data_IF_391851316373
#
_entry.id   IF_391851316373
#
_cell.length_a   1.000
_cell.length_b   1.000
_cell.length_c   1.000
_cell.angle_alpha   90.00
_cell.angle_beta   90.00
_cell.angle_gamma   90.00
#
_symmetry.space_group_name_H-M   'P 1'
#
loop_
_entity.id
_entity.type
_entity.pdbx_description
1 polymer ?
#
# COMPACT_ATOMS: atom_id res chain seq x y z
N UNK A 1 -8.18 8.50 70.90
CA UNK A 1 -9.66 8.56 70.55
C UNK A 1 -9.64 7.90 68.78
N UNK A 2 -10.15 6.72 69.06
CA UNK A 2 -11.61 5.42 69.40
C UNK A 2 -12.69 6.28 67.91
N UNK A 3 -12.66 5.53 67.09
CA UNK A 3 -13.94 5.39 65.89
C UNK A 3 -15.25 5.43 66.50
N UNK A 4 -16.06 5.84 65.59
CA UNK A 4 -16.76 4.67 65.07
C UNK A 4 -17.31 4.70 63.90
N UNK A 5 -16.90 3.63 62.93
CA UNK A 5 -17.87 3.61 61.51
C UNK A 5 -19.38 3.36 61.72
N UNK A 6 -20.41 3.10 60.78
CA UNK A 6 -21.03 2.45 60.34
C UNK A 6 -21.27 1.98 59.21
N UNK A 7 -21.21 0.72 58.45
CA UNK A 7 -22.00 -0.30 58.22
C UNK A 7 -22.74 0.13 57.17
N UNK A 8 -22.44 -0.63 55.91
CA UNK A 8 -22.87 -2.04 54.85
C UNK A 8 -24.41 -1.81 54.42
N UNK A 9 -24.10 -2.05 53.04
CA UNK A 9 -25.26 -2.59 52.40
C UNK A 9 -24.91 -3.04 51.28
N UNK A 10 -24.88 -4.71 50.92
CA UNK A 10 -25.15 -5.74 50.15
C UNK A 10 -25.95 -5.30 49.26
N UNK A 11 -25.39 -5.46 47.49
CA UNK A 11 -26.44 -6.31 46.70
C UNK A 11 -25.57 -6.20 45.21
N UNK A 12 -25.49 -7.49 45.09
CA UNK A 12 -25.22 -8.10 43.47
C UNK A 12 -24.24 -7.61 42.64
N UNK A 13 -23.20 -8.30 42.19
CA UNK A 13 -22.59 -8.55 41.12
C UNK A 13 -23.60 -9.67 40.29
N UNK A 14 -23.30 -9.56 38.72
CA UNK A 14 -24.00 -10.51 37.71
C UNK A 14 -22.63 -11.20 37.70
N UNK A 15 -22.55 -12.45 37.68
CA UNK A 15 -21.82 -13.58 37.02
C UNK A 15 -22.89 -13.94 35.34
N UNK A 16 -21.96 -14.61 34.78
CA UNK A 16 -22.36 -14.12 33.31
C UNK A 16 -23.84 -14.88 33.12
N UNK A 17 -24.32 -14.80 32.03
CA UNK A 17 -25.74 -15.87 31.28
C UNK A 17 -25.13 -16.12 29.83
N UNK A 18 -24.20 -17.63 30.01
CA UNK A 18 -24.04 -18.03 28.68
C UNK A 18 -25.23 -18.96 28.27
N UNK A 19 -26.16 -18.30 27.15
CA UNK A 19 -27.00 -19.24 26.00
C UNK A 19 -26.80 -17.95 24.51
N UNK A 20 -26.46 -18.98 23.05
CA UNK A 20 -27.02 -18.62 22.26
C UNK A 20 -26.25 -17.89 21.30
N UNK A 21 -25.25 -18.46 21.14
CA UNK A 21 -24.58 -18.33 19.52
C UNK A 21 -25.99 -18.06 18.54
N UNK A 22 -26.20 -16.95 18.15
CA UNK A 22 -26.66 -17.04 16.78
C UNK A 22 -25.99 -16.16 15.51
N UNK A 23 -25.61 -16.73 14.57
CA UNK A 23 -24.65 -16.54 13.56
C UNK A 23 -25.34 -15.36 12.67
N UNK A 24 -25.05 -14.24 12.56
CA UNK A 24 -25.63 -13.53 11.30
C UNK A 24 -24.66 -13.63 10.38
N UNK A 25 -24.33 -14.48 9.35
CA UNK A 25 -23.99 -14.69 8.45
C UNK A 25 -25.09 -13.45 7.92
N UNK A 26 -24.18 -12.74 7.39
CA UNK A 26 -24.86 -11.48 6.28
C UNK A 26 -23.85 -10.29 5.10
N UNK A 27 -24.17 -11.18 4.15
CA UNK A 27 -23.76 -10.51 2.90
C UNK A 27 -22.54 -9.86 2.28
N UNK A 28 -21.39 -11.24 2.04
CA UNK A 28 -20.44 -11.14 0.86
C UNK A 28 -20.77 -12.03 -0.27
N UNK A 29 -21.90 -11.83 -1.39
CA UNK A 29 -22.09 -12.24 -2.31
C UNK A 29 -21.86 -11.46 -3.72
N UNK A 30 -20.62 -11.14 -4.26
CA UNK A 30 -20.85 -10.77 -5.48
C UNK A 30 -20.68 -11.84 -6.29
N UNK A 31 -22.09 -12.21 -7.06
CA UNK A 31 -22.53 -13.44 -8.22
C UNK A 31 -22.31 -12.79 -9.34
N UNK A 32 -21.14 -13.76 -9.25
CA UNK A 32 -20.58 -13.99 -11.42
C UNK A 32 -21.81 -14.93 -11.49
N UNK A 33 -22.50 -14.95 -12.29
CA UNK A 33 -23.36 -15.87 -13.26
C UNK A 33 -22.57 -15.92 -14.67
N UNK A 34 -21.91 -17.42 -14.83
CA UNK A 34 -22.02 -17.73 -16.33
C UNK A 34 -23.12 -18.52 -16.32
N UNK A 35 -23.71 -17.85 -17.39
CA UNK A 35 -24.60 -18.98 -17.99
C UNK A 35 -23.99 -19.60 -19.14
N UNK A 36 -24.35 -21.33 -19.08
CA UNK A 36 -23.77 -21.50 -20.05
C UNK A 36 -24.98 -23.18 -20.62
N UNK A 37 -25.57 -22.25 -21.02
CA UNK A 37 -26.32 -23.34 -21.88
C UNK A 37 -26.18 -24.00 -22.43
N UNK A 38 -26.55 -25.66 -22.46
CA UNK A 38 -26.56 -26.64 -24.05
C UNK A 38 -26.53 -28.32 -23.47
N UNK A 39 -27.96 -28.29 -23.91
CA UNK A 39 -28.77 -29.73 -23.76
C UNK A 39 -29.68 -29.70 -23.22
N UNK A 40 -30.75 -30.45 -23.57
CA UNK A 40 -31.18 -31.50 -24.12
C UNK A 40 -32.02 -32.42 -23.56
N UNK A 41 -33.88 -32.49 -24.17
CA UNK A 41 -34.58 -33.39 -23.91
C UNK A 41 -34.23 -34.90 -23.95
N UNK A 42 -34.36 -35.34 -23.30
CA UNK A 42 -33.88 -36.99 -23.19
C UNK A 42 -34.70 -38.24 -22.06
N UNK A 43 -35.86 -38.60 -22.99
CA UNK A 43 -36.46 -40.00 -22.66
C UNK A 43 -36.46 -40.98 -21.37
N UNK A 44 -37.22 -40.70 -20.02
CA UNK A 44 -37.07 -42.10 -19.46
C UNK A 44 -36.76 -43.44 -19.76
N UNK A 45 -35.76 -43.86 -19.66
CA UNK A 45 -35.27 -45.52 -19.88
C UNK A 45 -35.25 -45.90 -18.46
N UNK A 46 -35.97 -47.02 -17.92
CA UNK A 46 -35.70 -47.93 -16.56
C UNK A 46 -34.81 -48.58 -17.11
N UNK A 47 -33.57 -48.45 -16.78
CA UNK A 47 -32.33 -49.51 -17.12
C UNK A 47 -32.41 -50.10 -15.58
N UNK A 48 -32.30 -51.48 -15.84
CA UNK A 48 -31.97 -52.28 -14.56
C UNK A 48 -30.75 -51.88 -13.94
N UNK A 49 -31.49 -51.65 -12.08
CA UNK A 49 -29.96 -51.19 -11.16
C UNK A 49 -29.12 -52.82 -11.28
N UNK A 50 -27.94 -52.52 -12.20
CA UNK A 50 -26.86 -53.46 -11.84
C UNK A 50 -26.03 -52.68 -10.32
N UNK A 51 -26.41 -53.70 -9.38
CA UNK A 51 -25.98 -52.88 -8.29
C UNK A 51 -23.66 -52.50 -8.62
N UNK A 52 -23.60 -51.47 -8.31
CA UNK A 52 -22.33 -50.87 -8.35
C UNK A 52 -21.39 -51.75 -7.58
N UNK A 53 -19.99 -51.93 -8.35
CA UNK A 53 -19.14 -52.64 -7.34
C UNK A 53 -19.03 -52.41 -6.13
N UNK A 54 -19.29 -52.89 -5.13
CA UNK A 54 -18.90 -52.80 -3.53
C UNK A 54 -17.40 -52.47 -3.61
N UNK A 55 -16.21 -52.06 -3.85
CA UNK A 55 -15.47 -51.61 -3.50
C UNK A 55 -14.56 -50.52 -3.76
N UNK A 56 -15.00 -49.21 -3.09
CA UNK A 56 -14.11 -48.35 -3.57
C UNK A 56 -13.69 -47.20 -1.71
N UNK A 57 -13.75 -48.18 -1.07
CA UNK A 57 -13.16 -47.16 -0.16
C UNK A 57 -12.81 -45.93 0.00
N UNK A 58 -12.85 -44.83 0.16
CA UNK A 58 -12.02 -43.92 -0.23
C UNK A 58 -10.99 -43.77 0.49
N UNK A 59 -10.11 -43.78 -0.29
CA UNK A 59 -8.87 -43.30 0.23
C UNK A 59 -8.92 -42.09 0.45
N UNK A 60 -8.93 -41.94 1.87
CA UNK A 60 -8.65 -40.58 2.72
C UNK A 60 -6.98 -40.66 3.00
N UNK A 61 -6.59 -39.60 1.88
CA UNK A 61 -4.82 -39.59 1.46
C UNK A 61 -5.22 -38.21 3.41
N UNK A 62 -3.72 -38.80 3.95
CA UNK A 62 -3.88 -38.12 5.46
C UNK A 62 -3.45 -36.81 5.35
N UNK A 63 -4.59 -35.53 6.03
CA UNK A 63 -4.17 -34.30 5.69
C UNK A 63 -3.18 -34.38 7.37
N UNK A 64 -2.43 -33.90 7.48
CA UNK A 64 -1.28 -33.38 8.43
C UNK A 64 -1.47 -32.07 8.45
N UNK A 65 -2.17 -31.32 9.27
CA UNK A 65 -2.15 -29.87 9.57
C UNK A 65 -1.02 -29.29 10.03
N UNK A 66 -0.24 -28.77 8.96
CA UNK A 66 1.12 -27.68 9.86
C UNK A 66 0.66 -26.49 10.73
N UNK A 67 1.80 -25.89 10.97
CA UNK A 67 1.59 -24.41 11.68
C UNK A 67 1.10 -23.64 10.72
N UNK A 68 1.00 -22.18 10.61
CA UNK A 68 0.70 -20.71 10.25
C UNK A 68 1.76 -20.61 9.02
N UNK A 69 2.19 -20.43 7.61
CA UNK A 69 2.37 -20.24 6.52
C UNK A 69 3.40 -18.79 7.22
N UNK A 70 4.56 -18.87 7.26
CA UNK A 70 5.72 -17.60 7.81
C UNK A 70 6.06 -17.36 6.36
N UNK A 71 6.38 -16.21 6.51
CA UNK A 71 7.74 -15.24 5.45
C UNK A 71 8.80 -15.39 6.32
N UNK A 72 9.50 -15.82 5.59
CA UNK A 72 11.21 -16.22 5.67
C UNK A 72 12.10 -15.30 6.51
N UNK A 73 12.67 -15.21 6.97
CA UNK A 73 13.83 -13.70 7.16
C UNK A 73 13.03 -12.25 7.84
N UNK A 74 11.86 -12.56 7.54
CA UNK A 74 10.58 -11.63 7.98
C UNK A 74 10.49 -11.33 9.47
N UNK A 75 10.30 -10.82 10.11
CA UNK A 75 9.81 -10.34 11.69
C UNK A 75 8.77 -8.63 11.44
N UNK A 76 8.21 -8.92 12.87
CA UNK A 76 7.46 -7.34 13.10
C UNK A 76 7.75 -7.30 14.50
N UNK A 77 7.75 -5.75 15.01
CA UNK A 77 7.66 -5.06 15.82
C UNK A 77 7.07 -3.90 15.97
N UNK A 78 6.31 -3.40 17.17
CA UNK A 78 6.07 -2.32 17.58
C UNK A 78 6.09 -0.96 18.07
N UNK A 79 6.28 0.26 17.09
CA UNK A 79 6.78 1.43 17.98
C UNK A 79 5.72 2.59 18.45
N UNK A 80 6.01 3.04 19.61
CA UNK A 80 5.06 4.37 19.96
C UNK A 80 5.62 5.22 20.13
N UNK A 81 5.35 5.75 18.76
CA UNK A 81 6.02 7.44 18.68
C UNK A 81 5.92 8.87 19.49
N UNK A 82 6.66 9.49 19.38
CA UNK A 82 6.58 10.86 20.53
C UNK A 82 5.21 11.06 20.35
N UNK A 83 4.34 11.15 19.58
CA UNK A 83 3.00 11.71 19.31
C UNK A 83 2.43 10.93 19.87
N UNK A 84 2.42 9.75 20.32
CA UNK A 84 1.99 8.89 21.18
C UNK A 84 1.08 7.73 20.11
N UNK A 85 1.31 8.10 19.28
CA UNK A 85 0.75 6.90 17.92
C UNK A 85 1.19 5.96 17.99
N UNK A 86 0.67 4.52 17.69
CA UNK A 86 1.15 3.43 17.60
C UNK A 86 1.92 2.65 16.07
N UNK A 87 2.82 2.57 15.75
CA UNK A 87 2.80 2.10 14.25
C UNK A 87 3.40 0.25 14.68
N UNK A 88 3.25 -0.76 13.76
CA UNK A 88 3.65 -1.56 12.90
C UNK A 88 4.55 -1.83 12.43
N UNK A 89 5.75 -1.97 12.42
CA UNK A 89 6.74 -2.05 11.72
C UNK A 89 7.25 -3.66 11.16
N UNK A 90 7.20 -3.84 10.03
CA UNK A 90 7.46 -5.41 9.29
C UNK A 90 9.14 -5.11 8.74
N UNK A 91 10.19 -5.81 9.13
CA UNK A 91 11.25 -6.18 8.27
C UNK A 91 11.97 -7.44 7.65
N UNK A 92 12.05 -7.14 6.96
CA UNK A 92 13.03 -8.53 6.59
C UNK A 92 14.78 -7.81 5.73
N UNK A 93 15.22 -8.42 5.98
CA UNK A 93 17.01 -7.61 5.78
C UNK A 93 17.91 -8.96 4.96
N UNK A 94 18.46 -8.98 4.23
CA UNK A 94 19.42 -9.43 3.52
C UNK A 94 20.52 -10.49 4.22
N UNK A 95 20.57 -11.93 3.90
CA UNK A 95 21.78 -12.27 4.72
C UNK A 95 23.24 -11.89 5.18
N UNK A 96 23.94 -12.34 5.85
CA UNK A 96 25.51 -11.93 5.29
C UNK A 96 25.70 -10.69 6.08
N UNK A 97 27.11 -10.21 6.05
CA UNK A 97 27.31 -8.91 5.93
C UNK A 97 27.08 -7.98 5.18
N UNK A 98 26.65 -6.62 5.55
CA UNK A 98 26.20 -5.37 4.50
C UNK A 98 27.82 -5.11 4.02
N UNK A 99 27.45 -4.54 2.81
CA UNK A 99 28.97 -4.23 1.64
C UNK A 99 28.96 -2.83 2.35
N UNK A 100 29.96 -2.11 1.77
CA UNK A 100 30.52 -0.71 2.16
C UNK A 100 29.89 -0.14 1.27
N UNK A 101 28.80 0.90 1.51
CA UNK A 101 28.75 1.76 2.64
C UNK A 101 27.62 0.95 3.34
N UNK A 102 26.93 0.42 3.32
CA UNK A 102 25.37 -0.12 3.85
C UNK A 102 24.82 -0.86 2.76
N UNK A 103 23.79 -1.52 3.43
CA UNK A 103 22.52 -1.88 2.33
C UNK A 103 21.67 -0.87 2.21
N UNK A 104 21.12 -1.04 0.52
CA UNK A 104 20.04 -0.13 0.27
C UNK A 104 18.48 -0.20 1.10
N UNK A 105 17.80 0.39 1.20
CA UNK A 105 16.14 0.15 2.14
C UNK A 105 15.08 0.71 1.46
N UNK A 106 14.33 -0.30 1.25
CA UNK A 106 13.08 0.63 0.32
C UNK A 106 12.33 -0.11 1.84
N UNK A 107 11.47 1.99 2.47
CA UNK A 107 10.33 1.86 3.29
C UNK A 107 8.89 1.53 1.85
N UNK A 108 8.13 1.20 2.61
CA UNK A 108 6.46 0.93 2.18
C UNK A 108 5.75 1.61 3.14
N UNK A 109 4.55 2.58 3.11
CA UNK A 109 3.71 2.50 3.44
C UNK A 109 2.44 1.66 3.23
N UNK A 110 1.51 1.25 4.16
CA UNK A 110 0.45 0.58 4.25
C UNK A 110 1.20 -0.94 4.45
N UNK A 111 2.24 -0.89 5.09
CA UNK A 111 3.00 -2.06 5.33
C UNK A 111 1.84 -3.08 5.59
N UNK A 112 1.26 -3.38 6.37
CA UNK A 112 -0.44 -4.79 6.77
C UNK A 112 -0.13 -5.43 5.32
N UNK A 113 -0.82 -4.68 4.16
CA UNK A 113 -0.78 -5.47 2.73
C UNK A 113 -0.22 -5.41 2.33
N UNK A 114 1.18 -4.30 2.24
CA UNK A 114 1.94 -4.47 1.02
C UNK A 114 3.43 -4.67 1.33
N UNK A 115 3.71 -4.78 2.30
CA UNK A 115 5.03 -5.61 3.02
C UNK A 115 5.50 -7.26 2.35
N UNK A 116 4.39 -8.12 2.35
CA UNK A 116 4.80 -8.80 1.52
C UNK A 116 4.98 -9.32 -0.15
N UNK A 117 3.90 -8.23 -0.35
CA UNK A 117 4.35 -7.81 -1.91
C UNK A 117 5.62 -7.74 -2.04
N UNK A 118 5.92 -6.22 -1.82
CA UNK A 118 7.30 -5.87 -1.95
C UNK A 118 8.29 -6.76 -1.51
N UNK A 119 8.50 -7.54 -0.40
CA UNK A 119 9.35 -8.46 -0.50
C UNK A 119 9.49 -9.72 -1.32
N UNK A 120 8.26 -9.95 -1.67
CA UNK A 120 8.55 -11.11 -2.73
C UNK A 120 8.63 -10.43 -4.04
N UNK A 121 8.82 -9.25 -4.35
CA UNK A 121 9.28 -8.23 -5.55
C UNK A 121 10.48 -8.07 -5.24
N UNK A 122 11.44 -7.39 -4.59
CA UNK A 122 12.38 -7.42 -3.99
C UNK A 122 13.44 -8.81 -4.16
N UNK A 123 12.86 -9.96 -3.50
CA UNK A 123 13.11 -11.04 -3.73
C UNK A 123 13.84 -11.68 -5.51
N UNK A 124 12.47 -10.98 -5.84
CA UNK A 124 12.84 -11.56 -7.62
C UNK A 124 13.66 -10.61 -8.39
N UNK A 125 13.47 -9.33 -8.10
CA UNK A 125 14.91 -8.40 -8.65
C UNK A 125 16.18 -8.86 -8.02
N UNK A 126 16.11 -9.36 -6.79
CA UNK A 126 17.29 -9.67 -6.35
C UNK A 126 17.78 -10.89 -6.77
N UNK A 127 19.01 -11.03 -7.13
CA UNK A 127 19.24 -12.58 -7.85
C UNK A 127 19.47 -13.49 -7.50
N UNK A 128 20.16 -13.92 -6.43
CA UNK A 128 20.63 -14.65 -5.98
C UNK A 128 20.12 -14.93 -4.26
N UNK A 129 20.39 -13.73 -3.65
CA UNK A 129 19.68 -13.33 -2.00
C UNK A 129 19.15 -11.90 -2.00
N UNK A 130 17.77 -11.32 -1.04
CA UNK A 130 18.10 -10.13 -0.73
C UNK A 130 18.68 -9.38 -0.91
N UNK A 131 18.61 -8.31 -1.60
CA UNK A 131 19.75 -7.09 -1.93
C UNK A 131 19.60 -5.86 -0.99
N UNK A 132 18.49 -5.60 -0.29
CA UNK A 132 18.02 -4.10 0.15
C UNK A 132 17.43 -4.65 1.48
N UNK A 133 16.99 -3.66 2.63
CA UNK A 133 16.19 -4.26 3.64
C UNK A 133 14.76 -3.48 3.33
N UNK A 134 14.05 -4.28 3.37
CA UNK A 134 12.56 -3.99 3.17
C UNK A 134 11.72 -3.90 4.45
N UNK A 135 11.34 -2.33 4.60
CA UNK A 135 10.23 -2.02 5.71
C UNK A 135 9.21 -1.71 5.29
N UNK A 136 7.96 -2.22 5.71
CA UNK A 136 6.71 -2.07 6.08
C UNK A 136 6.51 -1.15 6.87
N UNK A 137 5.53 -0.31 6.86
CA UNK A 137 5.25 0.93 7.96
C UNK A 137 3.53 0.70 7.86
N UNK A 138 2.98 -0.15 8.89
CA UNK A 138 1.82 -0.61 9.44
C UNK A 138 1.09 0.16 10.86
N UNK A 139 -0.01 -1.08 11.00
CA UNK A 139 -0.91 -0.35 11.88
C UNK A 139 -1.09 -1.30 13.25
N UNK A 140 -0.94 -1.51 14.57
CA UNK A 140 -0.73 -2.98 15.09
C UNK A 140 -3.07 -2.95 14.79
N UNK A 141 -3.24 -4.21 15.44
CA UNK A 141 -4.31 -4.69 15.69
C UNK A 141 -4.68 -5.42 13.72
N UNK A 142 -5.61 -5.85 13.75
CA UNK A 142 -6.40 -6.58 12.40
C UNK A 142 -7.37 -6.13 12.38
N UNK A 143 -7.87 -4.91 12.35
CA UNK A 143 -9.15 -3.92 12.09
C UNK A 143 -8.94 -3.15 10.86
N UNK A 144 -9.47 -3.81 9.49
CA UNK A 144 -9.38 -2.83 8.55
C UNK A 144 -9.84 -1.60 8.64
N UNK A 145 -11.08 -1.47 9.37
CA UNK A 145 -11.79 0.00 8.93
C UNK A 145 -10.97 0.96 9.67
N UNK A 146 -10.08 0.36 11.49
CA UNK A 146 -9.00 1.45 12.10
C UNK A 146 -7.99 1.75 11.07
N UNK A 147 -7.08 0.85 10.48
CA UNK A 147 -6.26 0.79 9.28
C UNK A 147 -6.52 2.09 8.63
N UNK A 148 -7.81 1.95 7.71
CA UNK A 148 -7.85 2.69 7.00
C UNK A 148 -8.73 4.55 7.40
N UNK A 149 -8.79 4.54 8.86
CA UNK A 149 -8.30 5.67 9.48
C UNK A 149 -7.34 6.08 9.93
N UNK A 150 -6.23 5.38 10.15
CA UNK A 150 -4.87 5.66 10.31
C UNK A 150 -4.55 6.15 9.39
N UNK A 151 -4.35 5.40 8.08
CA UNK A 151 -3.76 6.21 6.66
C UNK A 151 -4.45 7.05 6.12
N UNK A 152 -5.81 7.62 6.43
CA UNK A 152 -6.35 8.67 5.91
C UNK A 152 -5.70 9.61 7.09
N UNK A 153 -5.69 9.91 8.06
CA UNK A 153 -4.87 10.76 8.83
C UNK A 153 -3.43 10.48 8.52
N UNK A 154 -2.41 9.49 8.71
CA UNK A 154 -1.13 9.59 8.33
C UNK A 154 -0.42 9.90 7.45
N UNK A 155 -1.09 10.02 6.07
CA UNK A 155 -0.95 10.06 4.22
C UNK A 155 -1.89 11.02 3.41
N UNK A 156 -2.85 11.90 4.35
CA UNK A 156 -3.41 12.77 3.32
C UNK A 156 -3.52 14.40 4.24
N UNK A 157 -3.09 15.52 3.70
CA UNK A 157 -3.27 16.70 4.23
C UNK A 157 -4.52 17.07 4.81
N UNK A 158 -4.47 17.69 5.67
CA UNK A 158 -5.58 18.38 6.12
C UNK A 158 -6.28 18.95 5.52
N UNK A 159 -7.77 18.10 5.23
CA UNK A 159 -8.64 18.38 4.51
C UNK A 159 -10.32 18.66 5.46
N UNK A 160 -10.74 19.67 4.51
CA UNK A 160 -11.90 20.47 5.30
C UNK A 160 -13.24 19.23 5.36
N UNK A 161 -13.88 19.34 6.62
CA UNK A 161 -14.65 18.57 7.01
C UNK A 161 -16.40 18.36 5.45
N UNK A 162 -16.11 19.99 5.38
CA UNK A 162 -16.85 19.93 3.87
C UNK A 162 -16.17 19.10 2.73
N UNK A 163 -15.12 19.28 2.63
CA UNK A 163 -14.69 18.58 1.14
C UNK A 163 -15.11 17.10 1.43
N UNK A 164 -14.73 16.81 3.05
CA UNK A 164 -14.58 15.05 3.36
C UNK A 164 -15.65 14.88 2.87
N UNK A 165 -17.13 15.70 3.26
CA UNK A 165 -18.27 14.77 3.65
C UNK A 165 -19.05 15.15 2.09
N UNK A 166 -18.35 15.77 0.72
CA UNK A 166 -19.21 16.15 -0.66
C UNK A 166 -18.06 15.26 -1.56
N UNK A 167 -16.88 15.04 -1.50
CA UNK A 167 -15.75 14.07 -2.68
C UNK A 167 -15.26 13.20 -1.78
N UNK A 168 -15.15 13.16 -0.70
CA UNK A 168 -14.61 11.82 -0.10
C UNK A 168 -15.52 11.11 1.30
N UNK A 169 -16.64 10.98 0.66
CA UNK A 169 -17.79 10.50 1.68
C UNK A 169 -18.07 9.32 2.18
N UNK A 170 -17.02 8.29 1.83
CA UNK A 170 -16.62 6.98 2.22
C UNK A 170 -15.86 6.86 3.61
N UNK A 171 -14.93 8.26 3.74
CA UNK A 171 -14.25 8.56 4.69
C UNK A 171 -15.00 9.91 5.25
N UNK A 172 -15.66 10.11 4.95
CA UNK A 172 -16.24 11.61 5.16
C UNK A 172 -16.01 12.03 7.03
N UNK A 173 -16.01 11.00 7.97
CA UNK A 173 -15.61 11.35 8.89
C UNK A 173 -14.36 10.87 9.53
N UNK A 174 -13.44 10.25 8.59
CA UNK A 174 -12.25 9.99 9.29
C UNK A 174 -11.42 11.50 9.39
N UNK A 175 -10.42 11.35 10.15
CA UNK A 175 -9.38 12.59 10.27
C UNK A 175 -8.29 12.72 9.57
N UNK A 176 -7.91 13.81 8.75
CA UNK A 176 -6.77 14.08 7.83
C UNK A 176 -5.91 14.57 8.53
N UNK A 177 -4.46 15.40 8.05
CA UNK A 177 -3.08 16.30 8.37
C UNK A 177 -2.33 15.46 9.04
N UNK A 178 -2.40 14.17 9.57
CA UNK A 178 -1.04 13.70 9.80
C UNK A 178 -0.14 13.64 9.13
N UNK A 179 -0.26 13.53 7.81
CA UNK A 179 1.29 13.93 6.80
C UNK A 179 2.92 14.42 7.51
N UNK A 180 2.69 15.46 7.74
CA UNK A 180 3.96 15.87 8.60
C UNK A 180 4.67 15.02 9.82
N UNK A 181 3.48 14.75 10.78
CA UNK A 181 3.86 14.16 11.74
C UNK A 181 4.35 12.75 11.84
N UNK A 182 3.92 11.98 11.21
CA UNK A 182 4.06 10.64 9.67
C UNK A 182 5.13 10.79 9.77
N UNK A 183 5.67 11.75 8.71
CA UNK A 183 7.07 11.86 8.09
C UNK A 183 7.91 12.26 9.13
N UNK A 184 7.77 12.87 10.32
CA UNK A 184 8.55 13.32 11.38
C UNK A 184 9.16 11.86 12.49
N UNK A 185 8.25 10.57 12.51
CA UNK A 185 8.23 10.02 12.82
C UNK A 185 9.30 8.79 11.81
N UNK A 186 9.10 8.90 10.55
CA UNK A 186 9.88 8.40 9.72
C UNK A 186 11.29 8.79 10.04
N UNK A 187 11.24 9.84 9.92
CA UNK A 187 12.90 10.28 9.68
C UNK A 187 13.69 10.90 11.27
N UNK A 188 13.00 10.69 12.22
CA UNK A 188 13.33 10.82 13.43
C UNK A 188 13.32 9.85 14.47
N UNK A 189 12.42 8.72 13.90
CA UNK A 189 12.57 7.56 15.21
C UNK A 189 12.37 6.20 14.36
N UNK A 190 11.82 5.86 13.55
CA UNK A 190 11.94 4.52 12.36
C UNK A 190 13.06 4.68 11.63
N UNK A 191 13.63 5.52 11.05
CA UNK A 191 15.18 5.87 10.45
C UNK A 191 16.40 4.64 11.37
N UNK A 192 16.57 5.69 12.46
CA UNK A 192 17.39 5.32 13.87
C UNK A 192 16.80 3.96 14.17
N UNK A 193 16.12 3.44 14.49
CA UNK A 193 15.73 2.00 14.59
C UNK A 193 15.89 1.13 13.70
N UNK A 194 16.27 1.51 12.74
CA UNK A 194 16.56 0.25 11.56
C UNK A 194 17.79 0.42 11.53
N UNK A 195 18.72 1.57 11.32
CA UNK A 195 19.92 1.31 11.39
C UNK A 195 20.40 1.19 12.29
N UNK A 196 20.21 1.29 13.99
CA UNK A 196 20.47 0.34 14.28
C UNK A 196 20.66 -0.89 14.72
N UNK A 197 19.78 -1.69 13.70
CA UNK A 197 19.47 -3.33 13.47
C UNK A 197 20.38 -3.59 12.20
N UNK A 198 20.28 -2.37 11.07
CA UNK A 198 21.27 -2.86 10.10
C UNK A 198 21.98 -1.65 9.51
N UNK A 199 23.48 -2.15 8.98
CA UNK A 199 24.07 -1.20 8.46
C UNK A 199 23.40 -0.79 7.03
N UNK A 200 22.79 0.23 7.21
CA UNK A 200 22.03 1.03 6.35
C UNK A 200 22.86 2.38 4.85
N UNK A 201 23.01 2.11 4.15
CA UNK A 201 23.75 2.70 2.90
C UNK A 201 22.57 4.07 3.25
N UNK A 202 22.88 5.16 3.60
CA UNK A 202 21.47 6.89 3.46
C UNK A 202 21.98 7.54 2.32
N UNK A 203 22.77 6.92 1.64
CA UNK A 203 23.08 7.54 0.16
C UNK A 203 21.54 6.73 -0.88
N UNK A 204 21.14 5.54 -0.23
CA UNK A 204 19.92 4.58 -0.86
C UNK A 204 18.95 4.10 -0.19
N UNK A 205 18.69 5.21 0.27
CA UNK A 205 16.81 5.19 0.70
C UNK A 205 15.75 5.23 0.38
N UNK A 206 14.96 4.51 -0.76
CA UNK A 206 13.66 4.87 -0.95
C UNK A 206 12.42 4.87 0.02
N UNK A 207 11.13 5.66 -0.63
CA UNK A 207 9.85 5.47 -0.24
C UNK A 207 9.11 4.97 -0.88
N UNK A 208 8.67 4.26 -0.83
CA UNK A 208 7.12 3.88 -1.57
C UNK A 208 6.22 4.16 -1.18
N UNK A 209 4.75 4.67 -1.96
CA UNK A 209 3.42 4.64 -1.62
C UNK A 209 2.44 3.88 -2.97
N UNK A 210 1.72 3.74 -2.48
CA UNK A 210 0.34 3.28 -3.21
C UNK A 210 -1.09 4.27 -2.82
N UNK A 211 -2.06 4.97 -4.09
CA UNK A 211 -2.79 5.71 -3.66
C UNK A 211 -2.36 6.82 -2.68
N UNK A 212 -3.11 6.80 -1.40
CA UNK A 212 -2.75 7.81 -0.59
C UNK A 212 -1.27 7.83 -0.06
N UNK A 213 -0.82 6.46 0.12
CA UNK A 213 0.81 6.24 0.06
C UNK A 213 1.81 6.81 -0.80
N UNK A 214 1.30 7.03 -2.26
CA UNK A 214 1.81 7.74 -3.28
C UNK A 214 1.95 9.21 -3.42
N UNK A 215 0.53 9.59 -2.42
CA UNK A 215 -0.04 11.16 -2.49
C UNK A 215 1.14 11.44 -1.41
N UNK A 216 1.33 10.71 -0.48
CA UNK A 216 2.31 10.92 0.82
C UNK A 216 3.33 10.96 0.31
N UNK A 217 4.12 10.33 -0.52
CA UNK A 217 5.14 9.81 -1.37
C UNK A 217 5.58 10.99 -2.27
N UNK A 218 4.82 11.91 -2.35
CA UNK A 218 4.89 13.12 -2.87
C UNK A 218 5.02 14.08 -2.69
N UNK A 219 4.15 14.14 -1.46
CA UNK A 219 4.34 15.22 -0.35
C UNK A 219 5.96 15.13 0.19
N UNK A 220 6.28 13.93 0.66
CA UNK A 220 7.54 14.04 1.17
C UNK A 220 8.70 14.60 0.08
N UNK A 221 8.63 14.38 -1.16
CA UNK A 221 9.81 14.90 -1.92
C UNK A 221 9.52 16.21 -2.42
N UNK A 222 8.06 16.61 -2.36
CA UNK A 222 7.87 18.30 -2.36
C UNK A 222 8.45 19.16 -1.65
N UNK A 223 7.95 18.75 0.13
CA UNK A 223 8.63 19.41 1.00
C UNK A 223 10.09 18.98 1.38
N UNK A 224 10.07 17.54 1.99
CA UNK A 224 11.35 17.20 2.34
C UNK A 224 12.17 16.37 1.30
N UNK A 225 12.97 17.08 0.13
CA UNK A 225 13.34 15.87 -0.85
C UNK A 225 14.51 15.16 -0.55
N UNK A 226 15.57 15.75 0.62
CA UNK A 226 16.69 15.53 1.15
C UNK A 226 16.15 13.83 2.15
N UNK A 227 14.99 14.07 2.29
CA UNK A 227 14.72 12.40 3.16
C UNK A 227 14.81 11.15 2.87
N UNK A 228 14.74 11.28 1.45
CA UNK A 228 14.82 9.93 0.62
C UNK A 228 15.99 10.05 -0.91
N UNK A 229 16.85 9.15 -1.19
CA UNK A 229 17.12 9.29 -2.46
C UNK A 229 16.18 8.88 -3.39
N UNK A 230 15.39 8.07 -3.36
CA UNK A 230 14.62 7.46 -4.61
C UNK A 230 12.55 6.93 -3.83
N UNK A 231 12.07 7.54 -4.62
CA UNK A 231 10.74 8.12 -4.25
C UNK A 231 10.34 7.71 -5.90
N UNK A 232 8.93 6.09 -5.29
CA UNK A 232 8.12 5.54 -5.76
C UNK A 232 6.45 5.88 -5.53
N UNK A 233 6.24 6.49 -6.41
CA UNK A 233 4.49 7.17 -6.13
C UNK A 233 3.94 6.31 -6.91
N UNK A 234 3.44 4.86 -6.37
CA UNK A 234 1.98 4.64 -7.46
C UNK A 234 0.69 4.58 -7.24
N UNK A 235 0.05 5.02 -8.74
CA UNK A 235 -1.22 5.14 -8.69
C UNK A 235 -1.78 6.69 -7.73
N UNK A 236 -0.52 7.64 -7.47
CA UNK A 236 -0.65 8.68 -6.12
C UNK A 236 -2.46 9.09 -6.47
N UNK A 237 -2.75 9.35 -5.39
CA UNK A 237 -3.92 10.16 -4.99
C UNK A 237 -4.13 11.74 -5.52
N UNK A 238 -3.43 12.24 -6.54
CA UNK A 238 -3.53 13.53 -6.98
C UNK A 238 -5.15 14.37 -6.73
N UNK A 239 -6.04 13.58 -7.00
CA UNK A 239 -7.29 14.53 -6.82
C UNK A 239 -7.37 14.58 -5.44
N UNK A 240 -6.53 14.35 -4.51
CA UNK A 240 -7.41 14.52 -2.82
C UNK A 240 -7.29 16.31 -2.76
N UNK A 241 -7.99 16.55 -1.53
CA UNK A 241 -8.69 17.27 -1.46
C UNK A 241 -8.19 18.68 -2.43
N UNK A 242 -9.10 18.52 -3.47
CA UNK A 242 -8.94 19.29 -5.09
C UNK A 242 -7.67 19.72 -5.56
N UNK A 243 -6.99 18.73 -5.49
CA UNK A 243 -6.14 18.43 -6.30
C UNK A 243 -4.76 19.34 -5.25
N UNK A 244 -4.90 19.83 -4.29
CA UNK A 244 -3.57 20.34 -2.88
C UNK A 244 -2.59 19.87 -3.57
N UNK A 245 -1.90 18.84 -3.67
CA UNK A 245 -0.54 18.27 -4.07
C UNK A 245 0.58 18.94 -5.38
N UNK A 246 -0.97 19.33 -6.20
CA UNK A 246 -0.48 20.35 -6.95
C UNK A 246 0.46 22.06 -6.66
N UNK A 247 -0.34 22.18 -5.52
CA UNK A 247 0.11 23.74 -5.26
C UNK A 247 1.80 23.09 -4.58
N UNK A 248 1.99 21.94 -3.86
CA UNK A 248 3.55 21.75 -3.35
C UNK A 248 4.05 21.29 -4.52
N UNK A 249 4.02 20.96 -5.28
CA UNK A 249 4.81 20.35 -6.98
C UNK A 249 4.78 21.83 -7.10
N UNK A 250 3.89 22.81 -7.39
CA UNK A 250 4.37 24.04 -7.92
C UNK A 250 5.54 24.93 -7.12
N UNK A 251 5.25 24.42 -5.62
CA UNK A 251 6.34 25.03 -4.64
C UNK A 251 7.66 24.63 -4.71
N UNK A 252 7.84 23.61 -5.25
CA UNK A 252 8.92 22.20 -5.41
C UNK A 252 9.62 23.04 -6.92
N UNK A 253 9.04 23.03 -7.89
CA UNK A 253 9.80 23.42 -9.13
C UNK A 253 10.13 25.19 -9.71
N UNK A 254 8.99 26.29 -8.12
CA UNK A 254 9.31 27.63 -8.43
C UNK A 254 10.56 28.11 -7.81
N UNK A 255 11.70 27.39 -7.61
CA UNK A 255 12.68 26.92 -6.56
C UNK A 255 12.57 27.06 -4.79
N UNK A 256 11.47 26.54 -4.27
CA UNK A 256 11.46 25.84 -3.08
C UNK A 256 12.60 24.81 -2.63
N UNK A 257 12.21 23.73 -2.11
CA UNK A 257 13.20 22.77 -1.61
C UNK A 257 14.03 21.73 -2.56
N UNK A 258 13.80 21.70 -3.62
CA UNK A 258 14.02 21.62 -4.96
C UNK A 258 15.63 21.90 -5.22
N UNK A 259 16.26 22.63 -4.43
CA UNK A 259 17.72 23.23 -4.55
C UNK A 259 18.37 21.78 -3.80
N UNK A 260 17.37 21.34 -2.70
CA UNK A 260 18.36 20.38 -2.04
C UNK A 260 17.84 18.83 -2.36
N UNK A 261 17.54 18.72 -4.19
CA UNK A 261 16.91 17.62 -4.32
C UNK A 261 18.19 16.35 -5.10
N UNK A 262 18.22 15.58 -4.82
CA UNK A 262 19.20 14.67 -5.34
C UNK A 262 18.58 13.23 -5.33
N UNK A 263 17.25 13.29 -6.41
CA UNK A 263 16.18 12.28 -6.03
C UNK A 263 16.29 11.44 -7.43
N UNK A 264 15.51 10.16 -7.60
CA UNK A 264 15.03 9.46 -8.41
C UNK A 264 13.75 9.08 -8.38
N UNK A 265 12.60 9.66 -9.40
CA UNK A 265 11.27 9.43 -8.94
C UNK A 265 10.97 8.68 -10.47
N UNK A 266 10.08 7.77 -9.49
CA UNK A 266 9.34 6.85 -10.28
C UNK A 266 7.85 6.99 -10.18
N UNK A 267 6.85 7.48 -10.73
CA UNK A 267 5.40 7.20 -11.08
C UNK A 267 4.61 6.40 -11.89
N UNK A 268 4.37 5.49 -11.24
CA UNK A 268 3.13 4.57 -12.09
C UNK A 268 1.51 5.00 -11.90
N UNK A 269 0.75 4.03 -12.74
CA UNK A 269 -0.45 3.67 -13.06
C UNK A 269 -0.89 2.85 -13.62
N UNK A 270 -2.12 2.12 -13.43
CA UNK A 270 -2.89 1.03 -14.16
C UNK A 270 -3.75 2.15 -15.18
N UNK A 271 -3.61 1.12 -16.60
CA UNK A 271 -4.31 1.66 -17.75
C UNK A 271 -6.06 1.88 -17.68
N UNK A 272 -6.36 1.08 -16.76
CA UNK A 272 -7.38 0.98 -16.24
C UNK A 272 -8.05 1.76 -15.30
N UNK A 273 -7.55 2.82 -14.70
CA UNK A 273 -7.82 3.45 -13.62
C UNK A 273 -8.34 5.33 -14.35
N UNK A 274 -8.22 5.09 -15.46
CA UNK A 274 -8.76 6.14 -16.46
C UNK A 274 -10.45 5.41 -16.90
N UNK A 275 -10.37 4.21 -16.82
CA UNK A 275 -11.59 3.75 -17.50
C UNK A 275 -12.97 3.76 -16.27
N UNK A 276 -13.54 5.35 -16.29
CA UNK A 276 -14.71 5.55 -15.41
C UNK A 276 -15.84 4.35 -15.82
N UNK A 277 -16.55 3.54 -15.18
CA UNK A 277 -17.62 3.44 -15.62
C UNK A 277 -18.74 4.85 -15.98
N UNK A 278 -20.10 4.77 -17.08
CA UNK A 278 -20.41 5.99 -17.37
C UNK A 278 -20.79 6.75 -16.02
N UNK A 279 -21.57 8.24 -16.31
CA UNK A 279 -21.56 8.91 -15.27
C UNK A 279 -23.37 8.94 -14.64
N UNK A 280 -23.25 8.52 -13.90
CA UNK A 280 -24.72 8.11 -13.07
C UNK A 280 -24.79 8.62 -12.39
N UNK A 281 -24.31 10.00 -11.62
CA UNK A 281 -24.47 11.19 -10.83
C UNK A 281 -23.69 12.10 -10.98
N UNK A 282 -24.34 13.18 -10.79
CA UNK A 282 -23.70 14.57 -10.34
C UNK A 282 -22.70 14.27 -9.61
N UNK A 283 -22.69 13.76 -8.52
CA UNK A 283 -21.41 13.46 -7.58
C UNK A 283 -19.72 12.89 -8.81
N UNK A 284 -20.62 11.43 -9.14
CA UNK A 284 -19.55 11.02 -10.11
C UNK A 284 -18.75 12.55 -10.93
N UNK A 285 -19.31 13.12 -11.42
CA UNK A 285 -19.64 14.20 -12.27
C UNK A 285 -18.40 14.98 -11.56
N UNK A 286 -18.19 15.23 -10.76
CA UNK A 286 -17.16 16.57 -9.46
C UNK A 286 -16.34 15.01 -9.38
N UNK A 287 -16.18 14.34 -8.89
CA UNK A 287 -15.23 13.65 -8.59
C UNK A 287 -14.28 13.40 -9.96
N UNK A 288 -14.80 12.96 -10.73
CA UNK A 288 -14.09 12.81 -12.29
C UNK A 288 -13.37 14.23 -13.03
N UNK A 289 -14.20 15.71 -12.39
CA UNK A 289 -13.96 17.01 -12.39
C UNK A 289 -12.69 17.20 -11.83
N UNK A 290 -12.25 16.66 -10.52
CA UNK A 290 -11.64 17.10 -9.25
C UNK A 290 -10.31 16.10 -10.28
N UNK A 291 -10.34 14.74 -10.47
CA UNK A 291 -8.94 13.97 -11.52
C UNK A 291 -9.21 14.64 -12.52
N UNK A 292 -9.72 15.06 -13.12
CA UNK A 292 -9.18 15.73 -14.38
C UNK A 292 -8.26 17.19 -13.63
N UNK A 293 -8.71 18.12 -12.89
CA UNK A 293 -7.92 19.11 -12.71
C UNK A 293 -6.75 18.88 -12.02
N UNK A 294 -6.53 17.41 -11.53
CA UNK A 294 -5.68 17.14 -10.47
C UNK A 294 -4.24 16.70 -11.70
N UNK A 295 -4.82 16.26 -12.62
CA UNK A 295 -4.07 15.54 -14.10
C UNK A 295 -3.40 14.69 -13.65
N UNK A 296 -2.84 13.21 -14.17
CA UNK A 296 -2.50 12.31 -14.60
C UNK A 296 -1.18 12.48 -13.63
N UNK A 297 -0.63 11.15 -13.05
CA UNK A 297 0.83 10.67 -12.87
C UNK A 297 1.89 11.31 -14.05
N UNK A 298 1.08 10.82 -15.33
CA UNK A 298 2.26 10.81 -16.69
C UNK A 298 2.67 12.70 -17.09
N UNK A 299 1.09 13.54 -16.32
CA UNK A 299 1.16 14.89 -16.70
C UNK A 299 2.64 15.21 -15.82
N UNK A 300 1.69 15.26 -14.85
CA UNK A 300 3.18 15.30 -13.28
C UNK A 300 4.73 15.05 -14.00
N UNK A 301 4.78 14.03 -14.30
CA UNK A 301 5.85 13.80 -14.83
C UNK A 301 6.76 14.61 -16.02
N UNK A 302 5.82 14.86 -16.85
CA UNK A 302 6.16 15.90 -17.73
C UNK A 302 6.38 17.25 -17.13
N UNK A 303 5.45 17.60 -16.48
CA UNK A 303 5.94 18.87 -15.66
C UNK A 303 7.02 18.93 -14.98
N UNK A 304 7.24 17.94 -14.31
CA UNK A 304 8.79 17.52 -13.26
C UNK A 304 10.05 18.01 -14.17
N UNK A 305 9.55 16.95 -15.66
CA UNK A 305 10.76 16.63 -16.37
C UNK A 305 11.38 18.24 -17.52
N UNK A 306 10.13 18.49 -17.73
CA UNK A 306 10.34 20.11 -18.03
C UNK A 306 10.72 21.32 -17.25
N UNK A 307 10.28 21.38 -16.27
CA UNK A 307 11.38 22.08 -15.23
C UNK A 307 12.79 22.07 -15.04
N UNK A 308 13.50 21.00 -15.44
CA UNK A 308 14.40 21.17 -15.30
C UNK A 308 15.49 21.04 -14.13
N UNK A 309 14.92 20.30 -13.19
CA UNK A 309 15.32 20.56 -11.15
C UNK A 309 16.67 19.86 -11.79
N UNK A 310 17.89 20.55 -11.24
CA UNK A 310 19.09 19.73 -11.36
C UNK A 310 19.28 18.70 -10.53
N UNK A 311 19.43 17.31 -10.52
CA UNK A 311 19.76 16.84 -10.00
C UNK A 311 18.49 15.51 -9.21
N UNK A 312 17.37 16.20 -10.06
CA UNK A 312 15.82 15.30 -10.11
C UNK A 312 16.09 14.69 -11.77
N UNK A 313 15.93 13.02 -11.59
CA UNK A 313 15.29 12.29 -12.73
C UNK A 313 13.80 11.94 -12.07
N UNK A 314 13.38 11.77 -13.29
CA UNK A 314 11.74 11.38 -13.17
C UNK A 314 11.56 10.45 -14.27
N UNK A 315 10.70 9.60 -13.68
CA UNK A 315 10.14 8.08 -15.06
C UNK A 315 8.72 8.07 -14.52
N UNK A 316 8.25 8.16 -15.84
CA UNK A 316 6.68 7.61 -15.61
C UNK A 316 6.68 6.20 -16.07
N UNK A 317 5.87 5.01 -15.66
CA UNK A 317 5.36 3.55 -15.86
C UNK A 317 3.91 3.68 -15.78
N UNK A 318 3.20 3.30 -17.67
CA UNK A 318 1.85 2.99 -17.21
C UNK A 318 1.89 1.24 -17.48
N UNK A 319 0.72 0.62 -16.57
CA UNK A 319 0.59 -0.74 -16.37
C UNK A 319 -0.54 -1.16 -17.27
N UNK A 320 -0.58 -1.46 -18.44
CA UNK A 320 -1.88 -2.17 -19.57
C UNK A 320 -2.55 -3.03 -18.68
N UNK A 321 -3.99 -2.96 -18.94
CA UNK A 321 -5.45 -3.96 -18.29
C UNK A 321 -4.83 -3.88 -16.39
N UNK A 322 -4.60 -3.17 -15.97
CA UNK A 322 -4.46 -2.95 -14.43
C UNK A 322 -5.23 -1.89 -14.16
N UNK A 323 -6.20 -2.56 -12.84
CA UNK A 323 -6.81 -1.68 -11.98
C UNK A 323 -6.19 -0.71 -11.12
N UNK A 324 -6.64 -0.02 -10.03
CA UNK A 324 -6.20 1.10 -9.04
C UNK A 324 -5.98 -0.48 -7.98
N UNK A 325 -6.49 -1.42 -7.46
CA UNK A 325 -6.32 -2.24 -6.54
C UNK A 325 -4.94 -3.19 -7.50
N UNK A 326 -4.79 -3.66 -8.89
CA UNK A 326 -4.34 -4.85 -9.17
C UNK A 326 -2.77 -4.35 -9.33
N UNK A 327 -2.79 -3.07 -9.97
CA UNK A 327 -1.64 -2.51 -10.28
C UNK A 327 -0.62 -2.44 -9.24
N UNK A 328 -0.96 -2.98 -7.57
CA UNK A 328 -0.04 -2.83 -6.55
C UNK A 328 1.26 -3.82 -6.97
N UNK A 329 1.07 -4.95 -7.90
CA UNK A 329 1.55 -6.37 -7.78
C UNK A 329 2.67 -5.87 -8.96
N UNK A 330 2.59 -4.83 -10.23
CA UNK A 330 3.57 -4.78 -10.82
C UNK A 330 4.12 -3.90 -10.85
N UNK A 331 3.45 -2.50 -9.94
CA UNK A 331 4.35 -1.60 -9.28
C UNK A 331 5.22 -1.86 -8.08
N UNK A 332 5.34 -2.48 -7.39
CA UNK A 332 5.99 -3.40 -6.69
C UNK A 332 7.25 -3.67 -6.85
N UNK A 333 6.90 -4.66 -8.17
CA UNK A 333 8.38 -5.03 -9.00
C UNK A 333 8.76 -4.26 -9.58
N UNK A 334 8.13 -3.19 -10.03
CA UNK A 334 8.84 -2.06 -11.19
C UNK A 334 9.50 -1.38 -9.76
N UNK A 335 8.94 -0.43 -8.86
CA UNK A 335 10.01 -0.11 -7.78
C UNK A 335 10.89 -0.57 -7.64
N UNK A 336 10.59 -1.62 -6.68
CA UNK A 336 11.77 -2.65 -6.14
C UNK A 336 12.93 -2.64 -7.42
N UNK A 337 13.14 -3.41 -8.71
CA UNK A 337 13.95 -2.94 -9.75
C UNK A 337 14.48 -1.19 -9.49
N UNK A 338 13.59 -0.53 -9.63
CA UNK A 338 14.16 0.96 -9.79
C UNK A 338 15.06 1.30 -8.47
N UNK A 339 14.70 0.74 -7.65
CA UNK A 339 15.53 0.74 -5.96
C UNK A 339 16.97 0.46 -5.92
N UNK A 340 16.65 -0.97 -6.34
CA UNK A 340 17.84 -1.43 -6.19
C UNK A 340 18.82 -1.31 -7.45
N UNK A 341 18.59 -0.50 -8.68
CA UNK A 341 19.40 0.01 -9.63
C UNK A 341 20.08 1.49 -9.24
N UNK A 342 21.54 0.70 -9.26
CA UNK A 342 22.80 1.59 -8.90
C UNK A 342 22.73 2.64 -10.08
N UNK A 343 21.89 2.81 -10.85
CA UNK A 343 22.32 4.00 -12.33
C UNK A 343 23.42 3.65 -13.35
N UNK A 344 24.06 2.83 -12.70
CA UNK A 344 25.47 2.34 -13.65
C UNK A 344 24.95 1.23 -14.99
N UNK A 345 23.46 0.55 -15.02
CA UNK A 345 23.05 0.64 -16.30
C UNK A 345 23.32 1.66 -17.17
N UNK A 346 24.20 0.89 -18.34
CA UNK A 346 24.46 1.82 -19.76
C UNK A 346 23.34 1.79 -20.11
N UNK A 347 22.91 2.49 -20.99
CA UNK A 347 21.92 2.66 -22.05
C UNK A 347 21.93 1.36 -23.06
N UNK A 348 20.28 0.63 -23.23
CA UNK A 348 20.55 -0.16 -23.99
C UNK A 348 21.43 0.72 -25.50
N UNK A 349 21.73 -0.12 -26.46
CA UNK A 349 22.47 0.46 -27.69
C UNK A 349 21.14 0.70 -28.48
N UNK A 350 21.07 2.10 -28.42
CA UNK A 350 20.34 2.91 -29.65
C UNK A 350 20.01 2.33 -31.27
N UNK A 351 19.28 1.33 -31.24
CA UNK A 351 18.95 1.01 -32.28
C UNK A 351 17.88 -0.40 -32.46
N UNK A 352 16.70 0.02 -32.34
CA UNK A 352 15.85 -1.10 -32.75
C UNK A 352 14.70 0.28 -33.32
N UNK A 353 14.67 0.84 -34.50
CA UNK A 353 13.69 1.21 -34.65
C UNK A 353 12.69 0.66 -35.11
N UNK A 354 11.26 0.47 -34.57
CA UNK A 354 10.00 -0.14 -35.06
C UNK A 354 9.69 0.54 -35.94
N UNK A 355 9.90 -0.33 -36.94
CA UNK A 355 9.08 -0.95 -38.70
C UNK A 355 7.72 -1.31 -38.33
N UNK A 356 6.64 -0.64 -38.41
CA UNK A 356 5.39 -1.36 -38.12
C UNK A 356 5.34 -2.11 -39.60
N UNK A 357 4.13 -3.20 -39.58
CA UNK A 357 3.44 -3.08 -40.26
C UNK A 357 1.53 -2.55 -39.81
#
# INVERSE_FOLDING_TARGET
>A
MILPSPRQGRANEPHPDTTTFRAFAGAAAVLFALDAAWGGAGASSRTSAQNPPEDASPVSTPVVEGGPVTLPGARRFDIRAKSGLEYRIFVAAPPGPAPAPGFPVIYFTDGNENFPVLLAATRKQSREALQAVVVGIGYPGEDPVKHRERRAFDLTPQTSEEWMKSDAREMGTFKTGGEDGFLDFIETELKPVVERRHRIDRSRQTLFGHSFGGLFTLHVLFTRPETFQTYVAASPSLWWNGGSILMEEKSFLEGGPAGKAAARVLLTSGELERKTAPIESKERARLLENRRLAGSAKEMVDRMDAAGVPGLSVEYREFVEENHGSVVLPAASRGARFALDDGRRTTPPSGVRAENP
#
